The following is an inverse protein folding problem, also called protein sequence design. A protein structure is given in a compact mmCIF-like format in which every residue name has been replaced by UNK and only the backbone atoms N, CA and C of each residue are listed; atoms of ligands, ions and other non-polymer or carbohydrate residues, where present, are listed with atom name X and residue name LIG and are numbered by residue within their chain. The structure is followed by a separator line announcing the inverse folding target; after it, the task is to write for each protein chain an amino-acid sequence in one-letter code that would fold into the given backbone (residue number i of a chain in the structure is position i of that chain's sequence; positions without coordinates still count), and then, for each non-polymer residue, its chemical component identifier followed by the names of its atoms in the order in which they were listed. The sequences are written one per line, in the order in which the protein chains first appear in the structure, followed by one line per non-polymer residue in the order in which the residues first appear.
data_IF_582842881526
#
_entry.id   IF_582842881526
#
_cell.length_a   1.000
_cell.length_b   1.000
_cell.length_c   1.000
_cell.angle_alpha   90.00
_cell.angle_beta   90.00
_cell.angle_gamma   90.00
#
_symmetry.space_group_name_H-M   'P 1'
#
loop_
_entity.id
_entity.type
_entity.pdbx_description
1 polymer ?
#
# COMPACT_ATOMS: atom_id res chain seq x y z
N UNK A 1 -6.32 -5.41 -25.13
CA UNK A 1 -6.36 -4.57 -24.10
C UNK A 1 -5.52 -4.96 -22.75
N UNK A 2 -4.58 -4.22 -22.60
CA UNK A 2 -3.83 -5.12 -22.01
C UNK A 2 -4.25 -5.13 -20.67
N UNK A 3 -4.47 -6.17 -20.20
CA UNK A 3 -4.80 -6.35 -18.41
C UNK A 3 -3.78 -6.05 -17.61
N UNK A 4 -3.39 -4.77 -17.14
CA UNK A 4 -2.45 -5.14 -15.82
C UNK A 4 -2.60 -5.75 -14.75
N UNK A 5 -2.06 -7.15 -14.70
CA UNK A 5 -1.71 -8.09 -13.83
C UNK A 5 -1.58 -7.21 -12.57
N UNK A 6 -2.45 -6.71 -11.85
CA UNK A 6 -1.75 -6.40 -10.83
C UNK A 6 -1.53 -7.88 -9.39
N UNK A 7 -0.55 -8.08 -9.57
CA UNK A 7 -0.26 -9.07 -8.71
C UNK A 7 -0.77 -9.07 -6.74
N UNK A 8 -2.06 -9.48 -6.79
CA UNK A 8 -2.78 -9.06 -5.53
C UNK A 8 -2.18 -9.65 -4.32
N UNK A 9 -1.25 -10.40 -4.31
CA UNK A 9 -0.54 -11.26 -3.53
C UNK A 9 1.05 -10.55 -3.31
N UNK A 10 1.64 -9.67 -4.24
CA UNK A 10 2.48 -8.82 -4.30
C UNK A 10 1.81 -7.56 -3.83
N UNK A 11 1.38 -7.17 -3.83
CA UNK A 11 0.13 -5.69 -3.07
C UNK A 11 0.41 -5.74 -1.61
N UNK A 12 -0.30 -7.31 -0.78
CA UNK A 12 -0.70 -7.61 0.09
C UNK A 12 0.96 -7.18 1.06
N UNK A 13 1.68 -7.78 0.64
CA UNK A 13 3.09 -8.53 0.98
C UNK A 13 3.94 -7.12 1.41
N UNK A 14 3.84 -6.08 -0.26
CA UNK A 14 3.92 -4.85 0.08
C UNK A 14 3.31 -3.72 1.44
N UNK A 15 2.38 -4.08 1.32
CA UNK A 15 1.70 -3.44 2.19
C UNK A 15 2.17 -3.49 3.51
N UNK A 16 1.86 -4.96 3.74
CA UNK A 16 2.86 -5.14 4.93
C UNK A 16 3.83 -5.48 5.61
N UNK A 17 4.83 -4.77 4.74
CA UNK A 17 6.27 -4.30 4.39
C UNK A 17 6.55 -3.63 5.24
N UNK A 18 5.80 -2.21 4.22
CA UNK A 18 5.53 -0.62 4.52
C UNK A 18 5.07 -0.46 6.00
N UNK A 19 3.51 -1.30 6.69
CA UNK A 19 3.18 -1.51 7.64
C UNK A 19 3.73 -1.31 8.92
N UNK A 20 4.68 -2.94 8.68
CA UNK A 20 5.97 -2.55 9.81
C UNK A 20 6.96 -2.02 9.64
N UNK A 21 7.46 -1.37 8.80
CA UNK A 21 8.18 -0.35 8.90
C UNK A 21 7.62 1.18 9.64
N UNK A 22 6.56 0.77 9.54
CA UNK A 22 5.65 2.14 10.35
C UNK A 22 5.63 1.56 11.90
N UNK A 23 5.69 0.23 12.31
CA UNK A 23 5.02 -0.10 13.63
C UNK A 23 4.11 -0.65 13.07
N UNK A 24 3.12 -0.88 12.22
CA UNK A 24 1.89 -0.88 11.61
C UNK A 24 1.30 -2.35 11.52
N UNK A 25 0.14 -2.80 11.54
CA UNK A 25 -0.54 -3.88 11.55
C UNK A 25 -1.14 -3.73 9.96
N UNK A 26 -1.51 -4.74 9.19
CA UNK A 26 -2.45 -4.65 7.99
C UNK A 26 -3.60 -4.47 8.58
N UNK A 27 -4.39 -4.70 9.58
CA UNK A 27 -5.30 -4.30 10.16
C UNK A 27 -5.59 -2.77 10.92
N UNK A 28 -4.97 -2.13 11.17
CA UNK A 28 -3.96 -0.88 12.20
C UNK A 28 -4.11 0.02 10.94
N UNK A 29 -3.59 0.10 9.44
CA UNK A 29 -3.45 0.66 8.54
C UNK A 29 -4.71 0.58 7.43
N UNK A 30 -5.61 -0.73 7.62
CA UNK A 30 -6.78 -0.88 7.07
C UNK A 30 -7.67 0.42 7.95
N UNK A 31 -7.91 0.48 9.09
CA UNK A 31 -8.47 1.21 10.48
C UNK A 31 -7.89 2.74 10.36
N UNK A 32 -6.75 2.94 9.92
CA UNK A 32 -6.07 4.07 9.50
C UNK A 32 -6.62 4.85 8.12
N UNK A 33 -6.86 3.79 7.21
CA UNK A 33 -7.11 4.11 5.69
C UNK A 33 -9.32 4.46 5.75
N UNK A 34 -9.48 4.54 6.82
CA UNK A 34 -10.66 3.80 6.70
C UNK A 34 -12.02 2.89 6.15
N UNK A 35 -10.58 1.71 6.70
CA UNK A 35 -11.28 0.58 6.11
C UNK A 35 -11.29 -0.79 6.91
N UNK A 36 -12.29 -1.47 6.74
CA UNK A 36 -12.28 -2.77 7.91
C UNK A 36 -11.22 -3.69 7.31
N UNK A 37 -10.91 -3.93 8.54
CA UNK A 37 -9.78 -4.95 8.56
C UNK A 37 -10.27 -6.11 7.81
N UNK A 38 -11.44 -6.61 7.40
CA UNK A 38 -11.56 -7.75 6.72
C UNK A 38 -11.51 -7.32 5.17
N UNK A 39 -11.63 -6.11 4.94
CA UNK A 39 -11.43 -5.61 3.45
C UNK A 39 -10.10 -5.74 3.01
N UNK A 40 -9.17 -6.06 3.93
CA UNK A 40 -7.84 -5.70 3.07
C UNK A 40 -7.33 -7.34 2.99
N UNK A 41 -7.65 -8.57 3.81
CA UNK A 41 -7.92 -10.04 3.52
C UNK A 41 -7.87 -10.31 1.88
N UNK A 42 -9.43 -9.38 1.44
CA UNK A 42 -10.40 -9.97 0.49
C UNK A 42 -9.27 -9.31 -0.81
N UNK A 43 -8.28 -8.37 -0.36
CA UNK A 43 -7.45 -7.54 -1.72
C UNK A 43 -6.54 -8.74 -2.43
N UNK A 44 -6.09 -10.35 -1.80
CA UNK A 44 -5.80 -11.19 -1.92
C UNK A 44 -6.94 -11.77 -3.25
N UNK A 45 -7.86 -11.91 -3.72
CA UNK A 45 -8.55 -12.21 -4.68
C UNK A 45 -9.48 -11.15 -5.32
N UNK A 46 -9.63 -10.09 -4.58
CA UNK A 46 -10.08 -8.77 -5.20
C UNK A 46 -9.27 -7.31 -5.49
N UNK A 47 -9.34 -7.47 -6.89
CA UNK A 47 -8.37 -5.67 -6.72
C UNK A 47 -9.41 -4.81 -6.22
N UNK A 48 -8.51 -4.14 -5.16
CA UNK A 48 -9.73 -2.81 -4.64
C UNK A 48 -9.55 -1.71 -5.72
N UNK A 49 -10.20 -0.88 -5.68
CA UNK A 49 -10.27 0.53 -6.37
C UNK A 49 -9.31 1.11 -5.88
N UNK A 50 -8.41 1.98 -6.88
CA UNK A 50 -7.48 3.20 -6.86
C UNK A 50 -7.41 4.07 -5.68
N UNK A 51 -9.12 4.62 -5.22
CA UNK A 51 -9.55 5.16 -4.29
C UNK A 51 -8.94 4.94 -2.83
N UNK A 52 -8.91 3.46 -2.70
CA UNK A 52 -8.94 2.88 -1.62
C UNK A 52 -7.37 2.68 -1.73
N UNK A 53 -6.32 2.17 -2.82
CA UNK A 53 -4.96 2.02 -2.67
C UNK A 53 -4.54 3.55 -2.24
N UNK A 54 -4.94 4.63 -2.37
CA UNK A 54 -4.20 6.15 -2.13
C UNK A 54 -4.63 6.12 -1.01
N UNK A 55 -5.67 5.84 -0.05
CA UNK A 55 -5.75 6.00 1.07
C UNK A 55 -5.01 5.13 1.78
N UNK A 56 -4.56 3.69 1.45
CA UNK A 56 -3.74 3.42 1.96
C UNK A 56 -2.13 3.60 2.48
N UNK A 57 -1.74 3.97 1.00
CA UNK A 57 -0.59 4.67 0.61
C UNK A 57 -0.50 5.32 1.38
N UNK A 58 -1.82 6.47 1.28
CA UNK A 58 -1.30 8.18 2.18
C UNK A 58 -0.96 7.90 3.65
N UNK A 59 -1.26 6.73 4.34
CA UNK A 59 -1.48 6.14 5.95
C UNK A 59 -0.20 5.64 5.78
N UNK A 60 0.15 5.29 5.05
CA UNK A 60 1.82 4.52 5.40
C UNK A 60 2.90 5.36 4.79
N UNK A 61 2.31 6.72 3.97
CA UNK A 61 3.38 7.76 3.81
C UNK A 61 4.22 7.56 2.10
N UNK A 62 3.51 6.36 1.14
CA UNK A 62 4.14 6.27 -0.08
C UNK A 62 3.15 6.39 -1.02
N UNK A 63 3.62 6.07 -2.21
CA UNK A 63 2.28 6.29 -3.50
C UNK A 63 2.02 4.31 -3.56
N UNK A 64 0.34 4.83 -4.27
CA UNK A 64 -0.15 3.24 -4.76
C UNK A 64 1.13 2.55 -5.68
N UNK A 65 1.42 3.01 -6.09
CA UNK A 65 2.56 2.82 -7.45
C UNK A 65 3.47 1.74 -6.69
N UNK A 66 4.19 1.95 -5.90
CA UNK A 66 5.22 1.56 -4.96
C UNK A 66 4.46 0.17 -4.47
N UNK A 67 2.85 0.21 -3.98
CA UNK A 67 2.24 -0.68 -3.22
C UNK A 67 1.99 -1.77 -4.23
N UNK A 68 1.76 -1.49 -5.41
CA UNK A 68 1.33 -2.67 -6.66
C UNK A 68 2.44 -3.22 -7.26
N UNK A 69 3.82 -2.18 -6.93
CA UNK A 69 4.53 -3.31 -7.87
C UNK A 69 5.33 -2.87 -8.93
N UNK A 70 4.84 -1.99 -9.60
CA UNK A 70 5.04 -1.19 -10.86
C UNK A 70 6.12 -1.19 -11.31
N UNK A 71 7.31 -1.56 -10.28
CA UNK A 71 9.14 -1.34 -10.14
C UNK A 71 9.28 -2.12 -10.31
N UNK A 72 9.35 -3.18 -11.31
CA UNK A 72 10.12 -4.92 -11.72
C UNK A 72 11.16 -4.39 -11.98
N UNK A 73 12.37 -3.89 -11.28
CA UNK A 73 13.69 -3.08 -11.30
C UNK A 73 14.57 -3.78 -9.61
N UNK A 74 15.16 -4.58 -9.61
CA UNK A 74 16.20 -4.36 -8.40
C UNK A 74 17.08 -3.00 -8.43
N UNK A 75 16.51 -2.36 -7.83
CA UNK A 75 17.94 -1.42 -7.04
C UNK A 75 17.58 -0.76 -5.88
N UNK A 76 18.78 -1.65 -5.27
CA UNK A 76 19.09 -0.81 -4.11
C UNK A 76 19.18 0.29 -4.32
N UNK A 77 18.10 1.29 -3.40
CA UNK A 77 18.95 2.05 -2.71
C UNK A 77 17.96 3.21 -1.74
N UNK A 78 18.26 3.15 -0.73
CA UNK A 78 17.41 4.97 0.29
C UNK A 78 17.94 5.30 -0.17
N UNK A 79 17.07 6.58 -0.49
CA UNK A 79 17.11 7.93 -0.51
C UNK A 79 15.97 8.71 0.25
N UNK A 80 16.00 9.79 0.80
CA UNK A 80 15.18 10.36 2.11
C UNK A 80 14.00 11.36 1.13
N UNK A 81 13.52 11.53 2.43
CA UNK A 81 12.20 12.47 2.31
C UNK A 81 10.88 12.74 1.34
N UNK A 82 9.69 12.36 2.52
CA UNK A 82 8.97 13.15 2.30
C UNK A 82 8.59 13.61 3.33
N UNK A 83 8.24 14.11 4.42
CA UNK A 83 7.50 15.31 5.59
C UNK A 83 5.52 14.78 5.07
N UNK A 84 4.93 14.41 5.63
CA UNK A 84 3.61 14.70 5.58
C UNK A 84 3.37 15.16 6.86
N UNK A 85 3.66 16.87 7.01
CA UNK A 85 2.39 17.38 7.48
C UNK A 85 1.02 17.13 7.18
N UNK A 86 0.59 17.07 8.05
CA UNK A 86 -1.11 17.08 7.52
C UNK A 86 -1.60 17.70 9.38
N UNK A 87 -1.44 18.57 9.89
CA UNK A 87 -2.04 19.60 10.90
C UNK A 87 -2.17 20.44 10.15
N UNK A 88 -3.68 21.13 9.51
CA UNK A 88 -4.47 22.53 9.68
C UNK A 88 -5.94 21.84 10.39
#
# INVERSE_FOLDING_TARGET
MAFLKIDNGELLKNIRQFAKKNGLTLAEVATLAGLSASAIYSWKKHTPSVGTLKEVAQVLGTSYTKLVGKDKEPTAKAINAAAVDLKK
#
